data_IF_557086570187
#
_entry.id   IF_557086570187
#
_cell.length_a   1.000
_cell.length_b   1.000
_cell.length_c   1.000
_cell.angle_alpha   90.00
_cell.angle_beta   90.00
_cell.angle_gamma   90.00
#
_symmetry.space_group_name_H-M   'P 1'
#
loop_
_entity.id
_entity.type
_entity.pdbx_description
1 polymer ?
#
# COMPACT_ATOMS: atom_id res chain seq x y z
N UNK A 1 -35.33 24.61 5.47
CA UNK A 1 -33.70 24.79 4.62
C UNK A 1 -32.82 24.02 6.27
N UNK A 2 -32.94 24.83 7.16
CA UNK A 2 -31.85 24.13 8.33
C UNK A 2 -31.31 22.68 8.51
N UNK A 3 -32.28 21.76 7.22
CA UNK A 3 -32.09 20.46 8.20
C UNK A 3 -30.85 19.97 7.29
N UNK A 4 -30.45 20.64 6.07
CA UNK A 4 -29.18 19.69 5.13
C UNK A 4 -28.04 20.57 5.53
N UNK A 5 -27.91 21.72 5.92
CA UNK A 5 -26.94 22.12 6.11
C UNK A 5 -26.64 21.74 7.75
N UNK A 6 -27.36 21.32 8.75
CA UNK A 6 -27.40 20.94 9.99
C UNK A 6 -26.37 19.20 9.98
N UNK A 7 -27.15 18.34 9.01
CA UNK A 7 -26.27 17.19 8.63
C UNK A 7 -24.92 17.31 8.38
N UNK A 8 -24.59 17.88 7.44
CA UNK A 8 -23.28 18.09 7.00
C UNK A 8 -22.52 18.47 8.47
N UNK A 9 -22.52 20.08 9.12
CA UNK A 9 -22.36 19.90 9.73
C UNK A 9 -22.12 19.01 11.23
N UNK A 10 -22.67 18.05 11.05
CA UNK A 10 -22.78 16.92 12.13
C UNK A 10 -22.01 16.11 11.44
N UNK A 11 -22.08 15.40 10.36
CA UNK A 11 -20.73 14.80 9.59
C UNK A 11 -19.71 14.71 9.72
N UNK A 12 -19.28 16.15 9.43
CA UNK A 12 -17.83 16.30 9.63
C UNK A 12 -17.31 16.52 11.05
N UNK A 13 -18.05 16.92 11.89
CA UNK A 13 -17.62 16.38 13.39
C UNK A 13 -17.57 15.51 13.72
N UNK A 14 -18.17 14.82 13.51
CA UNK A 14 -18.76 13.19 14.36
C UNK A 14 -17.19 12.54 13.52
N UNK A 15 -17.19 12.72 12.01
CA UNK A 15 -15.90 11.85 11.35
C UNK A 15 -14.31 12.40 12.18
N UNK A 16 -14.63 13.22 12.63
CA UNK A 16 -13.53 14.18 13.39
C UNK A 16 -13.03 13.46 14.74
N UNK A 17 -13.96 13.95 15.49
CA UNK A 17 -14.19 13.34 16.65
C UNK A 17 -14.20 11.43 16.52
N UNK A 18 -14.76 10.51 15.52
CA UNK A 18 -14.32 9.42 15.62
C UNK A 18 -12.65 9.15 14.99
N UNK A 19 -11.93 9.81 14.34
CA UNK A 19 -10.42 9.95 13.96
C UNK A 19 -9.98 10.12 15.49
N UNK A 20 -10.14 11.20 16.05
CA UNK A 20 -9.43 11.06 17.22
C UNK A 20 -9.72 10.39 18.70
N UNK A 21 -10.40 9.20 18.51
CA UNK A 21 -10.97 8.39 19.41
C UNK A 21 -11.12 6.77 18.81
N UNK A 22 -10.68 7.00 17.54
CA UNK A 22 -10.31 5.38 16.87
C UNK A 22 -9.15 5.63 16.40
N UNK A 23 -7.85 5.87 16.76
CA UNK A 23 -6.79 6.39 15.76
C UNK A 23 -6.29 5.16 14.44
N UNK A 24 -7.17 3.73 15.13
CA UNK A 24 -6.81 2.87 14.00
C UNK A 24 -7.17 2.76 12.86
N UNK A 25 -8.79 3.67 12.60
CA UNK A 25 -9.79 3.30 12.00
C UNK A 25 -8.89 4.50 11.00
N UNK A 26 -8.47 5.58 11.47
CA UNK A 26 -8.34 6.62 10.31
C UNK A 26 -7.25 6.12 9.79
N UNK A 27 -6.28 6.14 9.94
CA UNK A 27 -5.21 5.06 9.61
C UNK A 27 -5.30 4.51 8.03
N UNK A 28 -6.29 3.65 8.33
CA UNK A 28 -6.79 2.56 7.32
C UNK A 28 -7.35 3.04 6.13
N UNK A 29 -7.94 4.44 6.49
CA UNK A 29 -9.00 4.95 5.33
C UNK A 29 -7.75 5.95 4.57
N UNK A 30 -7.24 6.38 5.38
CA UNK A 30 -5.84 7.50 5.06
C UNK A 30 -4.75 7.04 3.77
N UNK A 31 -4.38 5.51 4.43
CA UNK A 31 -3.37 4.85 3.99
C UNK A 31 -4.68 4.40 2.20
N UNK A 32 -5.44 3.98 2.29
CA UNK A 32 -6.33 3.61 1.25
C UNK A 32 -6.31 4.89 -0.08
N UNK A 33 -6.66 5.47 0.71
CA UNK A 33 -6.53 7.01 -0.21
C UNK A 33 -5.65 7.48 -1.04
N UNK A 34 -4.24 7.62 0.29
CA UNK A 34 -3.08 7.83 -0.72
C UNK A 34 -2.83 6.37 -1.28
N UNK A 35 -3.26 5.74 -1.37
CA UNK A 35 -3.06 4.38 -2.60
C UNK A 35 -3.68 5.39 -3.59
N UNK A 36 -4.91 5.25 -3.61
CA UNK A 36 -5.55 5.71 -4.92
C UNK A 36 -5.06 6.81 -5.68
N UNK A 37 -5.05 7.61 -4.64
CA UNK A 37 -4.41 9.06 -5.22
C UNK A 37 -2.89 8.93 -6.07
N UNK A 38 -2.15 7.47 -5.77
CA UNK A 38 -1.04 7.05 -6.22
C UNK A 38 -0.90 6.49 -7.46
N UNK A 39 -2.28 5.83 -7.74
CA UNK A 39 -2.45 4.72 -9.03
C UNK A 39 -2.19 5.89 -10.24
N UNK A 40 -1.25 5.34 -10.87
CA UNK A 40 -1.36 6.09 -12.69
C UNK A 40 -2.89 5.89 -12.85
N UNK A 41 -3.31 6.80 -14.20
CA UNK A 41 -4.56 6.96 -14.77
C UNK A 41 -4.91 5.44 -15.51
N UNK A 42 -4.12 4.88 -15.80
CA UNK A 42 -4.31 3.66 -16.70
C UNK A 42 -4.40 2.23 -15.20
N UNK A 43 -4.46 3.05 -14.76
CA UNK A 43 -4.82 1.87 -12.94
C UNK A 43 -3.53 0.67 -12.98
N UNK A 44 -2.44 0.67 -14.10
CA UNK A 44 -0.98 0.45 -14.08
C UNK A 44 0.12 0.29 -13.18
N UNK A 45 -0.03 1.32 -12.66
CA UNK A 45 1.43 1.88 -11.77
C UNK A 45 1.06 2.56 -10.88
N UNK A 46 1.87 1.83 -9.57
CA UNK A 46 1.64 2.55 -8.10
C UNK A 46 3.40 2.91 -8.12
N UNK A 47 2.89 4.34 -7.72
CA UNK A 47 4.35 5.08 -7.05
C UNK A 47 4.29 5.68 -5.50
N UNK A 48 5.13 4.87 -4.78
CA UNK A 48 5.06 5.24 -3.23
C UNK A 48 6.14 5.18 -3.12
N UNK A 49 6.87 6.06 -3.96
CA UNK A 49 8.64 6.34 -3.99
C UNK A 49 8.56 6.70 -2.64
N UNK A 50 9.60 7.07 -1.33
CA UNK A 50 10.31 7.74 -0.42
C UNK A 50 9.08 8.07 0.94
N UNK A 51 7.64 7.39 1.24
CA UNK A 51 6.97 7.56 1.25
C UNK A 51 6.92 6.68 2.70
N UNK A 52 8.32 6.65 3.37
CA UNK A 52 8.39 5.51 4.49
C UNK A 52 7.51 4.99 4.91
N UNK A 53 6.33 3.96 4.35
CA UNK A 53 5.32 3.39 4.68
C UNK A 53 6.13 2.45 5.45
N UNK A 54 7.25 2.13 5.41
CA UNK A 54 7.83 1.24 6.73
C UNK A 54 7.14 -0.72 6.01
N UNK A 55 7.46 -1.31 7.03
CA UNK A 55 6.82 -2.54 7.24
C UNK A 55 5.62 -2.97 7.32
N UNK A 56 4.88 -2.06 8.15
CA UNK A 56 3.54 -1.88 8.40
C UNK A 56 3.01 -1.52 7.22
N UNK A 57 2.85 -0.53 5.96
CA UNK A 57 2.35 -0.11 5.00
C UNK A 57 2.78 -1.20 3.88
N UNK A 58 3.87 -2.20 3.71
CA UNK A 58 3.93 -2.94 3.09
C UNK A 58 2.77 -4.29 3.60
N UNK A 59 2.78 -4.50 4.70
CA UNK A 59 1.75 -5.65 5.35
C UNK A 59 0.15 -5.50 4.78
N UNK A 60 0.14 -3.80 4.81
CA UNK A 60 -1.23 -3.00 4.57
C UNK A 60 -1.23 -3.17 2.53
N UNK A 61 -0.57 -3.00 2.00
CA UNK A 61 -0.89 -3.11 0.53
C UNK A 61 -0.74 -4.77 0.31
N UNK A 62 -0.55 -5.47 0.67
CA UNK A 62 -0.05 -6.87 0.78
C UNK A 62 -2.09 -7.56 0.76
N UNK A 63 -2.43 -6.81 1.25
CA UNK A 63 -3.88 -6.83 1.61
C UNK A 63 -4.62 -6.36 0.53
N UNK A 64 -4.74 -5.31 -0.17
CA UNK A 64 -5.01 -4.55 -1.07
C UNK A 64 -5.52 -5.09 -2.29
N UNK A 65 -7.00 -5.84 -2.19
CA UNK A 65 -7.74 -6.34 -3.66
C UNK A 65 -7.33 -5.40 -5.52
N UNK A 66 -7.34 -3.88 -4.84
CA UNK A 66 -7.43 -3.04 -6.07
C UNK A 66 -6.15 -2.58 -6.18
N UNK A 67 -4.93 -3.17 -5.65
CA UNK A 67 -3.82 -3.13 -5.97
C UNK A 67 -3.65 -4.61 -7.27
N UNK A 68 -4.76 -5.36 -7.46
CA UNK A 68 -4.46 -6.71 -8.21
C UNK A 68 -4.16 -6.12 -10.18
N UNK A 69 -4.48 -5.22 -10.51
CA UNK A 69 -4.44 -4.67 -11.55
C UNK A 69 -3.17 -3.95 -12.03
N UNK A 70 -2.24 -4.08 -11.16
CA UNK A 70 -1.14 -2.97 -11.13
C UNK A 70 0.15 -4.30 -11.76
N UNK A 71 0.91 -3.58 -12.43
CA UNK A 71 2.51 -4.18 -13.53
C UNK A 71 3.51 -3.97 -12.98
N UNK A 72 3.49 -2.46 -12.30
CA UNK A 72 4.64 -1.72 -12.07
C UNK A 72 4.47 -1.30 -10.27
N UNK A 73 5.23 -1.31 -9.67
CA UNK A 73 5.30 -0.90 -8.26
C UNK A 73 6.38 -0.23 -7.71
N UNK A 74 6.80 0.81 -7.21
CA UNK A 74 7.61 1.63 -6.82
C UNK A 74 7.50 1.93 -5.30
N UNK A 75 8.43 1.54 -4.83
CA UNK A 75 8.52 1.09 -3.00
C UNK A 75 10.22 1.84 -2.95
N UNK A 76 10.87 2.71 -3.92
CA UNK A 76 11.92 2.79 -3.36
C UNK A 76 12.05 3.60 -2.16
N UNK A 77 13.00 3.85 -1.04
CA UNK A 77 12.94 4.50 0.00
C UNK A 77 12.20 4.48 1.18
N UNK A 78 11.74 3.12 1.11
CA UNK A 78 9.94 2.91 2.01
C UNK A 78 10.53 2.45 3.83
N UNK A 79 11.68 1.77 3.99
CA UNK A 79 12.24 1.51 5.01
C UNK A 79 11.46 -0.43 5.35
N UNK A 80 11.42 -0.83 4.05
CA UNK A 80 10.56 -2.13 4.25
C UNK A 80 11.61 -2.59 4.65
N UNK A 81 11.11 -3.62 5.62
CA UNK A 81 12.59 -4.77 6.39
C UNK A 81 11.91 -6.08 6.01
N UNK A 82 12.23 -7.32 5.85
CA UNK A 82 12.09 -8.78 5.77
C UNK A 82 10.65 -9.01 5.74
N UNK A 83 10.11 -8.91 6.48
CA UNK A 83 8.72 -8.85 7.30
C UNK A 83 8.27 -8.51 6.08
N UNK A 84 7.87 -7.40 5.77
CA UNK A 84 7.11 -6.39 4.98
C UNK A 84 7.22 -7.39 3.66
N UNK A 85 8.77 -7.59 2.84
CA UNK A 85 8.40 -7.97 1.98
C UNK A 85 8.12 -9.25 1.89
N UNK A 86 7.86 -9.57 2.91
CA UNK A 86 7.38 -11.51 2.69
C UNK A 86 5.93 -11.42 2.93
N UNK A 87 5.34 -10.17 3.24
CA UNK A 87 3.92 -10.04 3.02
C UNK A 87 3.19 -9.85 2.21
N UNK A 88 4.08 -8.80 1.21
CA UNK A 88 4.27 -8.85 -0.31
C UNK A 88 4.64 -10.23 -1.30
N UNK A 89 5.19 -10.31 -1.06
CA UNK A 89 5.57 -11.89 -1.89
C UNK A 89 4.64 -12.97 -1.89
N UNK A 90 4.21 -12.68 -0.63
CA UNK A 90 2.66 -14.16 -0.22
C UNK A 90 1.41 -13.60 -0.37
N UNK A 91 1.27 -12.49 -1.23
CA UNK A 91 0.29 -11.20 -1.82
C UNK A 91 -0.43 -12.57 -3.31
N UNK A 92 -1.60 -12.95 -3.12
CA UNK A 92 -2.10 -12.92 -4.72
C UNK A 92 -2.73 -11.72 -5.66
N UNK A 93 -2.27 -10.37 -5.00
CA UNK A 93 -2.55 -9.21 -5.71
C UNK A 93 -1.86 -8.62 -6.14
N UNK A 94 -0.57 -9.19 -5.86
CA UNK A 94 0.94 -8.82 -6.82
C UNK A 94 1.14 -9.77 -7.65
N UNK A 95 0.06 -10.64 -7.88
CA UNK A 95 0.71 -11.77 -9.05
C UNK A 95 0.32 -10.95 -10.40
N UNK A 96 0.27 -10.23 -11.08
CA UNK A 96 0.42 -9.08 -11.89
C UNK A 96 1.40 -8.34 -12.10
N UNK A 97 2.36 -7.94 -11.10
CA UNK A 97 3.54 -7.24 -10.82
C UNK A 97 4.79 -8.00 -11.85
N UNK A 98 5.09 -7.01 -13.08
CA UNK A 98 5.97 -7.47 -13.79
C UNK A 98 7.25 -6.09 -13.67
N UNK A 99 7.39 -4.97 -12.89
CA UNK A 99 8.34 -4.13 -12.37
C UNK A 99 8.41 -3.79 -10.97
N UNK A 100 9.10 -4.23 -10.58
CA UNK A 100 9.13 -3.51 -8.83
C UNK A 100 10.33 -3.01 -8.19
N UNK A 101 10.39 -2.07 -8.11
CA UNK A 101 11.76 -1.49 -7.46
C UNK A 101 11.31 -1.25 -5.95
N UNK A 102 12.52 -1.97 -5.26
CA UNK A 102 12.80 -1.83 -3.81
C UNK A 102 14.26 -1.58 -3.35
N UNK A 103 14.40 -0.49 -4.30
CA UNK A 103 15.91 0.42 -3.93
C UNK A 103 16.22 0.87 -3.03
N UNK A 104 16.47 1.04 -1.60
CA UNK A 104 16.88 1.38 -0.79
C UNK A 104 15.90 0.97 0.41
N UNK A 105 15.68 0.05 0.42
CA UNK A 105 14.93 -0.46 1.52
C UNK A 105 16.09 -1.80 2.33
N UNK A 106 15.69 -1.95 3.32
CA UNK A 106 15.77 -2.85 4.36
C UNK A 106 15.83 -4.42 4.55
N UNK A 107 15.67 -4.88 3.09
CA UNK A 107 15.51 -6.29 3.18
C UNK A 107 16.16 -7.31 3.71
N UNK A 108 17.38 -7.43 3.91
CA UNK A 108 18.13 -8.50 4.29
C UNK A 108 17.93 -9.80 3.25
N UNK A 109 18.64 -10.66 3.43
CA UNK A 109 18.55 -12.23 2.45
C UNK A 109 17.49 -12.44 2.72
N UNK A 110 16.71 -12.28 3.91
CA UNK A 110 15.42 -12.84 4.07
C UNK A 110 14.27 -12.41 3.20
N UNK A 111 14.29 -11.12 3.02
CA UNK A 111 13.36 -9.96 2.46
C UNK A 111 13.79 -10.50 1.44
N UNK A 112 14.84 -10.78 0.48
CA UNK A 112 15.14 -10.93 -1.07
C UNK A 112 14.52 -12.71 -1.15
N UNK A 113 15.07 -13.21 -0.60
CA UNK A 113 15.04 -14.71 -0.18
C UNK A 113 13.28 -15.24 -0.40
N UNK A 114 12.05 -14.20 -0.27
CA UNK A 114 10.96 -14.41 -0.16
C UNK A 114 10.44 -13.66 -1.71
N UNK A 115 11.14 -13.04 -2.18
CA UNK A 115 11.01 -12.74 -3.51
C UNK A 115 10.89 -13.35 -4.13
N UNK A 116 12.17 -13.97 -3.92
CA UNK A 116 12.79 -16.31 -4.99
C UNK A 116 11.83 -17.35 -4.32
N UNK A 117 11.09 -17.18 -3.28
CA UNK A 117 10.37 -18.33 -3.18
C UNK A 117 8.96 -17.97 -3.26
N UNK A 118 8.69 -16.84 -3.56
CA UNK A 118 7.25 -16.44 -3.91
C UNK A 118 6.32 -17.23 -4.98
N UNK A 119 5.13 -17.52 -4.84
CA UNK A 119 4.76 -18.54 -5.60
C UNK A 119 3.48 -17.32 -6.85
N UNK A 120 3.36 -16.14 -6.24
CA UNK A 120 2.87 -14.72 -7.09
C UNK A 120 3.84 -14.26 -8.28
N UNK A 121 4.92 -13.92 -7.53
CA UNK A 121 6.12 -13.05 -8.35
C UNK A 121 6.61 -13.65 -8.98
N UNK A 122 5.42 -14.38 -10.34
CA UNK A 122 6.39 -15.04 -11.22
C UNK A 122 6.45 -15.02 -12.68
N UNK A 123 5.95 -13.33 -12.53
CA UNK A 123 5.74 -12.25 -14.20
C UNK A 123 6.37 -11.36 -14.33
N UNK A 124 7.59 -11.45 -12.83
CA UNK A 124 8.37 -9.92 -13.12
C UNK A 124 9.49 -10.28 -13.85
N UNK A 125 9.82 -9.18 -14.74
CA UNK A 125 10.42 -8.42 -15.50
C UNK A 125 11.66 -8.01 -15.28
N UNK A 126 11.35 -7.30 -13.98
CA UNK A 126 12.06 -6.58 -14.05
C UNK A 126 12.27 -6.16 -12.12
N UNK A 127 13.30 -6.22 -11.56
CA UNK A 127 13.67 -6.17 -9.83
C UNK A 127 14.90 -5.49 -9.79
N UNK A 128 14.78 -4.29 -9.06
CA UNK A 128 16.04 -3.03 -8.74
C UNK A 128 16.21 -3.41 -7.05
#
# INVERSE_FOLDING_TARGET
MSASRFKFLLSTNFLLLFILTNPSWGWAEDFSALISARISHDGKTLDLSGLRIGTSGAKQLAKMESLSGINTLYLQGNNIKARGMKALAKSPHMAGLKHLDLWGNLLGDLGLKSISDSPYLKQLESLK
#
